data_IF_574689429222
#
_entry.id   IF_574689429222
#
_cell.length_a   1.000
_cell.length_b   1.000
_cell.length_c   1.000
_cell.angle_alpha   90.00
_cell.angle_beta   90.00
_cell.angle_gamma   90.00
#
_symmetry.space_group_name_H-M   'P 1'
#
loop_
_entity.id
_entity.type
_entity.pdbx_description
1 polymer ?
#
# COMPACT_ATOMS: atom_id res chain seq x y z
N UNK A 1 -1.23 -45.99 -21.81
CA UNK A 1 -2.59 -44.87 -21.03
C UNK A 1 -2.14 -43.76 -20.23
N UNK A 2 -2.06 -42.80 -20.89
CA UNK A 2 -1.22 -41.36 -20.35
C UNK A 2 -2.25 -40.85 -19.40
N UNK A 3 -2.13 -40.77 -18.23
CA UNK A 3 -2.74 -39.53 -17.30
C UNK A 3 -1.64 -38.19 -16.82
N UNK A 4 -1.53 -36.99 -18.20
CA UNK A 4 -1.01 -36.25 -17.12
C UNK A 4 -1.97 -35.34 -16.17
N UNK A 5 -2.01 -35.47 -14.84
CA UNK A 5 -2.51 -34.59 -13.97
C UNK A 5 -1.54 -33.13 -14.18
N UNK A 6 -1.95 -32.14 -14.45
CA UNK A 6 -1.37 -31.09 -15.04
C UNK A 6 -1.08 -30.73 -13.60
N UNK A 7 -0.35 -30.52 -12.12
CA UNK A 7 -0.29 -29.79 -11.53
C UNK A 7 0.40 -28.03 -11.78
N UNK A 8 -0.32 -27.66 -12.37
CA UNK A 8 0.23 -26.22 -12.78
C UNK A 8 -0.74 -25.39 -12.28
N UNK A 9 -0.56 -25.69 -10.92
CA UNK A 9 -1.00 -23.85 -9.87
C UNK A 9 0.12 -23.34 -9.07
N UNK A 10 1.29 -24.40 -8.75
CA UNK A 10 2.25 -23.42 -8.26
C UNK A 10 2.99 -22.43 -9.26
N UNK A 11 2.26 -21.28 -9.34
CA UNK A 11 2.24 -20.25 -10.32
C UNK A 11 2.16 -19.33 -9.37
N UNK A 12 2.59 -18.76 -7.93
CA UNK A 12 3.12 -17.44 -7.65
C UNK A 12 4.19 -17.79 -6.52
N UNK A 13 4.97 -17.35 -6.47
CA UNK A 13 6.23 -16.95 -4.65
C UNK A 13 5.21 -16.31 -4.17
N UNK A 14 4.52 -17.19 -3.02
CA UNK A 14 4.48 -17.02 -1.77
C UNK A 14 5.61 -16.18 -1.45
N UNK A 15 5.67 -14.94 -1.87
CA UNK A 15 7.16 -14.13 -0.60
C UNK A 15 6.38 -14.25 0.41
N UNK A 16 7.25 -15.13 1.23
CA UNK A 16 6.94 -15.16 2.88
C UNK A 16 7.18 -13.46 2.95
N UNK A 17 6.33 -12.88 3.13
CA UNK A 17 6.09 -11.39 3.88
C UNK A 17 6.45 -11.53 5.38
N UNK A 18 7.22 -11.57 5.43
CA UNK A 18 7.45 -12.07 7.08
C UNK A 18 7.89 -10.38 7.83
N UNK A 19 7.81 -9.16 7.58
CA UNK A 19 7.85 -7.61 7.90
C UNK A 19 6.62 -7.19 7.10
N UNK A 20 6.24 -6.25 8.05
CA UNK A 20 5.71 -4.86 7.33
C UNK A 20 6.17 -4.01 6.16
N UNK A 21 7.74 -4.02 6.00
CA UNK A 21 8.74 -3.39 5.06
C UNK A 21 8.52 -3.94 3.90
N UNK A 22 8.37 -5.76 4.01
CA UNK A 22 8.15 -6.31 2.51
C UNK A 22 6.79 -6.55 2.06
N UNK A 23 5.93 -6.89 2.61
CA UNK A 23 4.19 -6.23 2.57
C UNK A 23 4.01 -4.90 1.83
N UNK A 24 4.82 -3.67 1.85
CA UNK A 24 4.74 -2.41 1.94
C UNK A 24 5.10 -2.64 0.06
N UNK A 25 6.79 -3.16 0.02
CA UNK A 25 6.71 -3.16 -1.00
C UNK A 25 6.01 -4.31 -2.34
N UNK A 26 5.48 -4.90 -1.61
CA UNK A 26 4.48 -5.43 -2.83
C UNK A 26 3.28 -4.77 -2.65
N UNK A 27 2.67 -3.64 -1.86
CA UNK A 27 1.48 -2.92 -2.04
C UNK A 27 2.07 -2.40 -3.01
N UNK A 28 2.97 -1.45 -3.23
CA UNK A 28 3.25 -0.62 -3.82
C UNK A 28 3.73 -0.81 -5.38
N UNK A 29 4.64 -2.02 -5.66
CA UNK A 29 4.58 -2.57 -7.02
C UNK A 29 2.99 -2.85 -7.18
N UNK A 30 1.97 -3.12 -6.73
CA UNK A 30 0.71 -3.55 -7.26
C UNK A 30 0.43 -2.14 -7.69
N UNK A 31 -0.03 -1.21 -6.81
CA UNK A 31 0.04 0.26 -7.01
C UNK A 31 0.53 0.88 -8.05
N UNK A 32 1.54 1.01 -8.33
CA UNK A 32 2.73 0.89 -9.56
C UNK A 32 2.14 0.63 -10.69
N UNK A 33 1.62 -1.05 -10.64
CA UNK A 33 0.67 -1.45 -11.93
C UNK A 33 -0.10 -1.00 -12.25
N UNK A 34 -1.19 -0.71 -11.43
CA UNK A 34 -2.24 -0.25 -11.80
C UNK A 34 -2.22 1.25 -11.92
N UNK A 35 -1.43 1.92 -11.38
CA UNK A 35 -1.43 3.38 -12.13
C UNK A 35 -0.95 3.21 -13.14
N UNK A 36 0.21 2.83 -13.62
CA UNK A 36 0.53 2.42 -15.12
C UNK A 36 -0.09 2.02 -16.25
N UNK A 37 -1.13 0.55 -15.93
CA UNK A 37 -2.42 0.43 -16.44
C UNK A 37 -3.60 1.36 -16.84
N UNK A 38 -3.75 2.58 -15.96
CA UNK A 38 -4.67 3.42 -16.40
C UNK A 38 -4.57 4.91 -17.06
N UNK A 39 -2.79 4.72 -16.79
CA UNK A 39 -2.23 5.52 -17.76
C UNK A 39 -2.58 5.93 -19.29
N UNK A 40 -2.47 4.11 -19.23
CA UNK A 40 -2.59 3.35 -20.74
C UNK A 40 -3.36 3.40 -21.50
N UNK A 41 -5.20 3.53 -20.55
CA UNK A 41 -6.03 3.93 -20.53
C UNK A 41 -6.69 5.46 -20.79
N UNK A 42 -5.61 6.06 -20.66
CA UNK A 42 -5.86 7.42 -20.96
C UNK A 42 -6.34 8.53 -19.40
N UNK A 43 -5.97 7.68 -18.59
CA UNK A 43 -6.24 8.28 -17.17
C UNK A 43 -4.95 9.10 -16.89
N UNK A 44 -4.96 11.16 -16.53
CA UNK A 44 -4.26 11.61 -16.44
C UNK A 44 -3.76 12.10 -15.22
N UNK A 45 -4.85 11.99 -13.93
CA UNK A 45 -4.81 12.51 -12.43
C UNK A 45 -5.04 11.44 -11.83
N UNK A 46 -4.59 11.20 -10.63
CA UNK A 46 -4.73 10.16 -9.43
C UNK A 46 -4.26 10.99 -8.07
N UNK A 47 -5.58 10.59 -7.18
CA UNK A 47 -5.44 10.68 -5.98
C UNK A 47 -4.83 9.63 -5.25
N UNK A 48 -4.19 8.92 -4.71
CA UNK A 48 -3.77 7.90 -3.31
C UNK A 48 -3.90 8.08 -2.20
N UNK A 49 -4.63 7.40 -1.74
CA UNK A 49 -5.18 7.13 0.16
C UNK A 49 -4.37 6.48 0.79
N UNK A 50 -3.44 7.70 1.43
CA UNK A 50 -2.75 6.67 2.66
C UNK A 50 -4.08 5.84 3.68
N UNK A 51 -2.93 5.11 3.95
CA UNK A 51 -3.69 4.50 5.58
C UNK A 51 -3.31 5.46 6.96
N UNK A 52 -4.64 5.68 7.15
CA UNK A 52 -4.76 6.15 8.60
C UNK A 52 -4.10 5.48 10.09
N UNK A 53 -4.48 5.91 11.14
CA UNK A 53 -3.82 5.21 12.14
C UNK A 53 -4.65 4.20 12.97
N UNK A 54 -4.79 3.43 12.34
CA UNK A 54 -5.88 2.25 12.18
C UNK A 54 -5.15 1.42 13.38
N UNK A 55 -4.50 1.44 14.42
CA UNK A 55 -3.77 1.08 15.46
C UNK A 55 -4.59 1.79 16.82
N UNK A 56 -5.56 2.99 16.37
CA UNK A 56 -6.16 3.81 17.58
C UNK A 56 -7.47 3.68 16.76
N UNK A 57 -8.02 2.97 16.31
CA UNK A 57 -9.56 2.19 15.70
C UNK A 57 -10.43 1.76 17.14
N UNK A 58 -11.25 1.45 17.41
CA UNK A 58 -12.13 1.02 18.38
C UNK A 58 -11.63 -0.45 18.89
N UNK A 59 -11.61 -1.34 17.52
CA UNK A 59 -11.31 -2.55 17.59
C UNK A 59 -10.17 -2.69 17.85
N UNK A 60 -8.68 -2.06 17.35
CA UNK A 60 -7.41 -2.77 17.75
C UNK A 60 -7.42 -1.86 19.01
N UNK A 61 -7.85 -1.16 19.94
CA UNK A 61 -7.49 -0.66 21.25
C UNK A 61 -8.40 -1.40 21.68
N UNK A 62 -9.69 -2.24 21.64
CA UNK A 62 -10.31 -2.86 22.75
C UNK A 62 -9.26 -4.24 22.61
N UNK A 63 -8.87 -4.93 21.46
CA UNK A 63 -8.10 -5.94 21.55
C UNK A 63 -6.55 -6.02 21.76
N UNK A 64 -5.91 -4.79 21.94
CA UNK A 64 -4.99 -4.92 21.73
C UNK A 64 -4.04 -3.44 22.91
N UNK A 65 -4.95 -2.97 23.34
CA UNK A 65 -4.19 -1.32 24.21
C UNK A 65 -4.64 -1.94 25.47
N UNK A 66 -3.90 -2.13 26.51
CA UNK A 66 -3.80 -2.28 28.41
C UNK A 66 -4.82 -1.81 28.62
N UNK A 67 -5.10 -0.11 28.46
CA UNK A 67 -5.29 0.91 28.98
C UNK A 67 -6.79 1.48 27.92
N UNK A 68 -7.15 0.18 26.93
CA UNK A 68 -8.25 0.76 26.10
C UNK A 68 -8.11 2.31 25.29
N UNK A 69 -7.02 2.93 25.25
CA UNK A 69 -6.63 4.45 25.00
C UNK A 69 -5.57 4.54 24.21
N UNK A 70 -4.30 3.94 24.85
CA UNK A 70 -3.16 3.75 23.81
C UNK A 70 -2.84 3.49 22.37
N UNK A 71 -2.75 4.18 21.84
CA UNK A 71 -2.60 3.73 20.27
C UNK A 71 -2.03 2.19 20.09
N UNK A 72 -1.90 1.24 19.42
CA UNK A 72 -1.62 0.40 19.16
C UNK A 72 -0.11 0.52 17.75
N UNK A 73 1.18 0.95 18.48
CA UNK A 73 2.35 1.49 17.88
C UNK A 73 2.38 0.71 17.02
N UNK A 74 2.89 -1.10 16.68
CA UNK A 74 3.07 -2.22 15.96
C UNK A 74 2.26 -1.84 14.91
N UNK A 75 0.57 -1.62 14.79
CA UNK A 75 -0.15 -1.28 13.46
C UNK A 75 0.37 0.02 12.87
N UNK A 76 0.01 1.33 13.83
CA UNK A 76 0.71 2.36 13.40
C UNK A 76 1.87 2.37 12.54
N UNK A 77 2.96 1.56 13.22
CA UNK A 77 4.71 1.88 12.35
C UNK A 77 4.11 1.53 10.95
N UNK A 78 3.59 -0.39 10.66
CA UNK A 78 2.88 -0.60 9.49
C UNK A 78 2.34 0.36 8.11
N UNK A 79 1.35 1.15 8.99
CA UNK A 79 0.89 2.14 8.57
C UNK A 79 1.71 2.91 7.84
N UNK A 80 2.55 3.85 8.78
CA UNK A 80 3.82 4.68 8.88
C UNK A 80 4.60 4.49 7.13
N UNK A 81 5.19 2.87 7.47
CA UNK A 81 6.02 2.26 5.91
C UNK A 81 5.56 2.24 5.26
N UNK A 82 4.09 1.85 4.84
CA UNK A 82 3.29 1.98 3.52
C UNK A 82 3.33 2.93 3.12
N UNK A 83 2.51 4.26 4.13
CA UNK A 83 2.44 5.89 3.26
C UNK A 83 3.98 6.55 2.86
N UNK A 84 5.34 6.03 3.60
CA UNK A 84 5.92 6.67 3.54
C UNK A 84 6.58 6.51 1.81
N UNK A 85 6.73 4.78 1.63
CA UNK A 85 6.91 4.31 0.26
C UNK A 85 5.80 4.94 -0.53
N UNK A 86 4.46 4.72 -0.06
CA UNK A 86 3.09 5.75 -1.19
C UNK A 86 3.74 7.13 -1.78
N UNK A 87 4.12 7.77 -0.74
CA UNK A 87 4.91 9.50 -1.09
C UNK A 87 6.21 9.12 -1.91
N UNK A 88 7.31 7.92 -1.43
CA UNK A 88 7.85 7.60 -2.88
C UNK A 88 7.74 7.78 -4.30
N UNK A 89 6.81 6.72 -4.07
CA UNK A 89 6.11 6.56 -5.46
C UNK A 89 5.43 8.07 -6.11
N UNK A 90 4.70 8.32 -5.76
CA UNK A 90 3.99 9.58 -6.07
C UNK A 90 5.22 10.71 -6.71
N UNK A 91 6.15 10.86 -5.61
CA UNK A 91 7.30 11.70 -6.44
C UNK A 91 7.90 11.05 -7.21
N UNK A 92 8.38 9.68 -7.43
CA UNK A 92 8.72 8.86 -8.68
C UNK A 92 7.42 9.46 -9.94
N UNK A 93 6.82 8.88 -9.55
CA UNK A 93 5.80 9.46 -11.11
C UNK A 93 5.89 10.93 -11.53
N UNK A 94 6.00 11.63 -10.75
CA UNK A 94 5.68 13.22 -10.76
C UNK A 94 7.14 13.84 -11.89
N UNK A 95 8.29 12.68 -11.19
CA UNK A 95 9.62 13.35 -11.21
C UNK A 95 9.64 12.72 -12.95
N UNK A 96 8.71 11.68 -13.47
CA UNK A 96 8.75 11.35 -14.97
C UNK A 96 7.87 12.35 -15.75
N UNK A 97 8.85 12.58 -16.80
CA UNK A 97 7.92 13.88 -17.79
C UNK A 97 6.55 13.13 -18.35
N UNK A 98 6.27 11.74 -18.68
CA UNK A 98 5.40 11.09 -19.36
C UNK A 98 4.29 10.43 -18.31
N UNK A 99 4.15 11.17 -17.05
CA UNK A 99 3.22 10.81 -15.65
C UNK A 99 3.37 11.65 -14.72
N UNK A 100 2.71 12.28 -14.65
CA UNK A 100 2.70 13.81 -13.59
C UNK A 100 0.93 13.31 -13.35
N UNK A 101 1.06 14.52 -12.49
CA UNK A 101 -0.70 14.87 -11.46
C UNK A 101 -0.85 13.62 -10.60
N UNK A 102 -0.07 12.72 -9.71
CA UNK A 102 -0.15 12.28 -8.82
C UNK A 102 -0.30 13.18 -7.28
N UNK A 103 -1.36 12.70 -6.74
CA UNK A 103 -1.36 13.29 -4.73
C UNK A 103 -1.77 12.44 -4.14
N UNK A 104 -0.75 12.60 -2.80
CA UNK A 104 -0.99 11.55 -2.24
C UNK A 104 -2.52 12.27 -0.83
N UNK A 105 -3.15 11.34 -0.32
CA UNK A 105 -4.27 12.07 0.49
C UNK A 105 -3.58 11.15 1.90
N UNK A 106 -3.19 11.63 2.70
CA UNK A 106 -2.56 10.79 3.82
C UNK A 106 -2.79 12.20 4.52
N UNK A 107 -3.38 11.62 5.83
CA UNK A 107 -3.42 12.43 7.34
C UNK A 107 -2.80 13.95 7.73
N UNK A 108 -1.86 13.62 7.15
CA UNK A 108 -0.70 14.66 6.69
C UNK A 108 -0.42 15.95 5.96
N UNK A 109 -1.62 15.42 5.08
CA UNK A 109 -1.61 16.49 4.04
C UNK A 109 -2.66 16.76 3.66
N UNK A 110 -3.58 16.72 4.78
CA UNK A 110 -4.79 17.72 4.94
C UNK A 110 -4.83 18.71 4.67
N UNK A 111 -3.92 19.50 4.99
CA UNK A 111 -3.30 20.94 4.92
C UNK A 111 -2.75 21.39 3.64
N UNK A 112 -3.02 21.16 2.88
CA UNK A 112 -2.24 20.88 1.37
C UNK A 112 -3.42 20.70 0.32
N UNK A 113 -5.14 21.18 1.17
CA UNK A 113 -6.42 21.57 -0.34
C UNK A 113 -6.92 22.62 0.27
#
# INVERSE_FOLDING_TARGET
MTILTTTSCLSTTQLAVNSPDQYADVLIQQYSQQIRTLYNYGARKFALIGVGQIGCSPNALAQNSPDGSTCVQRINGANQIFNNKLRALVDEFNSNAQMQNLSTLTHTESSRI
#
